data_IF_117217027293
#
_entry.id   IF_117217027293
#
_cell.length_a   1.000
_cell.length_b   1.000
_cell.length_c   1.000
_cell.angle_alpha   90.00
_cell.angle_beta   90.00
_cell.angle_gamma   90.00
#
_symmetry.space_group_name_H-M   'P 1'
#
loop_
_entity.id
_entity.type
_entity.pdbx_description
1 polymer ?
#
# COMPACT_ATOMS: atom_id res chain seq x y z
N UNK A 1 -7.05 0.24 -15.78
CA UNK A 1 -6.19 1.24 -14.88
C UNK A 1 -6.52 2.42 -13.85
N UNK A 2 -6.81 3.37 -14.59
CA UNK A 2 -7.34 4.77 -13.92
C UNK A 2 -8.84 4.72 -13.13
N UNK A 3 -9.32 3.74 -13.67
CA UNK A 3 -10.46 3.92 -12.98
C UNK A 3 -10.33 3.03 -11.55
N UNK A 4 -9.67 1.72 -11.45
CA UNK A 4 -9.42 1.36 -10.66
C UNK A 4 -8.25 1.59 -9.42
N UNK A 5 -7.94 2.70 -9.81
CA UNK A 5 -6.87 4.22 -9.45
C UNK A 5 -7.32 5.18 -8.92
N UNK A 6 -8.89 5.39 -9.00
CA UNK A 6 -9.68 6.67 -8.41
C UNK A 6 -10.03 6.19 -6.93
N UNK A 7 -9.98 7.91 -6.10
CA UNK A 7 -9.87 7.70 -5.14
C UNK A 7 -10.58 6.94 -4.38
N UNK A 8 -11.98 7.13 -5.07
CA UNK A 8 -13.35 6.01 -4.74
C UNK A 8 -13.15 4.30 -4.38
N UNK A 9 -12.58 3.78 -5.45
CA UNK A 9 -11.98 2.44 -5.03
C UNK A 9 -10.58 2.05 -4.19
N UNK A 10 -9.80 2.82 -4.19
CA UNK A 10 -8.48 2.57 -3.76
C UNK A 10 -8.55 3.23 -2.54
N UNK A 11 -8.78 4.37 -2.10
CA UNK A 11 -8.53 5.34 -0.95
C UNK A 11 -8.96 4.67 0.01
N UNK A 12 -10.08 4.48 0.38
CA UNK A 12 -10.64 3.41 1.98
C UNK A 12 -9.51 2.50 1.92
N UNK A 13 -8.94 1.37 0.99
CA UNK A 13 -8.98 0.15 1.57
C UNK A 13 -6.99 1.07 1.64
N UNK A 14 -6.27 1.78 1.01
CA UNK A 14 -4.98 1.74 0.94
C UNK A 14 -4.93 2.42 2.62
N UNK A 15 -5.87 3.55 2.71
CA UNK A 15 -5.84 4.10 4.35
C UNK A 15 -5.78 3.31 5.22
N UNK A 16 -6.80 1.80 5.32
CA UNK A 16 -6.98 0.69 6.33
C UNK A 16 -6.15 0.46 6.46
N UNK A 17 -5.02 -0.24 5.30
CA UNK A 17 -3.93 -1.03 5.10
C UNK A 17 -2.71 0.18 5.88
N UNK A 18 -2.76 1.13 5.44
CA UNK A 18 -1.62 2.26 6.34
C UNK A 18 -2.01 2.13 7.46
N UNK A 19 -2.95 2.14 8.29
CA UNK A 19 -3.09 2.17 10.02
C UNK A 19 -2.88 1.08 10.71
N UNK A 20 -2.48 -0.28 9.83
CA UNK A 20 -2.04 -1.38 10.51
C UNK A 20 -0.57 -1.57 10.34
N UNK A 21 0.37 -0.73 9.26
CA UNK A 21 1.44 -1.44 9.29
C UNK A 21 2.18 -0.99 10.54
N UNK A 22 2.24 0.02 10.70
CA UNK A 22 2.97 0.31 12.17
C UNK A 22 3.11 -0.38 13.31
N UNK A 23 1.63 -1.10 13.58
CA UNK A 23 1.59 -2.27 14.09
C UNK A 23 1.91 -3.62 14.09
N UNK A 24 2.12 -3.86 12.94
CA UNK A 24 2.63 -5.31 12.10
C UNK A 24 3.62 -4.71 12.31
N UNK A 25 4.47 -4.09 11.71
CA UNK A 25 5.98 -3.68 11.80
C UNK A 25 6.64 -4.30 12.94
N UNK A 26 5.95 -3.42 13.97
CA UNK A 26 6.39 -3.50 15.47
C UNK A 26 6.21 -4.87 16.04
N UNK A 27 5.44 -5.69 15.83
CA UNK A 27 4.90 -7.08 16.45
C UNK A 27 6.12 -8.06 15.28
N UNK A 28 6.78 -7.81 14.00
CA UNK A 28 7.23 -8.35 12.88
C UNK A 28 8.63 -7.84 13.24
N UNK A 29 9.29 -6.65 14.00
CA UNK A 29 10.24 -6.63 13.70
C UNK A 29 11.79 -7.41 13.86
N UNK A 30 11.56 -8.30 14.77
CA UNK A 30 12.26 -9.60 15.50
C UNK A 30 12.47 -10.69 14.43
N UNK A 31 11.30 -10.49 13.36
CA UNK A 31 11.69 -11.79 12.54
C UNK A 31 11.88 -11.38 11.23
N UNK A 32 11.68 -9.77 10.60
CA UNK A 32 12.39 -9.44 9.43
C UNK A 32 13.28 -9.00 9.65
N UNK A 33 14.13 -9.84 8.36
CA UNK A 33 15.87 -9.01 7.87
C UNK A 33 15.53 -7.31 7.59
N UNK A 34 16.63 -6.92 8.12
CA UNK A 34 16.88 -5.51 7.67
C UNK A 34 16.21 -5.07 6.23
N UNK A 35 16.32 -5.25 5.12
CA UNK A 35 15.90 -5.69 4.23
C UNK A 35 14.61 -5.49 4.08
N UNK A 36 13.90 -6.18 4.24
CA UNK A 36 12.46 -6.28 4.23
C UNK A 36 11.85 -5.18 5.18
N UNK A 37 12.41 -5.29 6.21
CA UNK A 37 12.12 -3.74 7.40
C UNK A 37 11.88 -2.69 6.95
N UNK A 38 12.93 -2.56 6.06
CA UNK A 38 13.12 -0.83 5.63
C UNK A 38 12.06 -0.95 4.25
N UNK A 39 11.76 -2.05 3.31
CA UNK A 39 11.27 -2.15 2.27
C UNK A 39 9.56 -1.70 2.45
N UNK A 40 9.29 -2.54 3.89
CA UNK A 40 8.22 -2.44 4.26
C UNK A 40 7.20 -1.66 4.58
N UNK A 41 8.82 -0.43 4.98
CA UNK A 41 8.59 1.18 6.05
C UNK A 41 8.24 2.12 4.79
N UNK A 42 9.05 1.26 3.94
CA UNK A 42 8.98 2.51 2.49
C UNK A 42 7.30 2.45 1.71
N UNK A 43 7.08 0.97 1.72
CA UNK A 43 5.43 0.98 1.24
C UNK A 43 4.59 1.48 2.04
N UNK A 44 4.80 1.66 3.59
CA UNK A 44 3.86 2.38 4.43
C UNK A 44 3.96 3.74 3.82
N UNK A 45 4.92 4.66 4.05
CA UNK A 45 5.58 5.87 3.48
C UNK A 45 4.62 6.24 1.94
N UNK A 46 4.51 5.06 1.13
CA UNK A 46 4.34 5.09 0.18
C UNK A 46 2.54 5.28 -0.14
N UNK A 47 2.06 4.55 0.78
CA UNK A 47 0.42 4.46 1.31
C UNK A 47 0.19 5.85 1.62
N UNK A 48 1.00 6.23 3.14
CA UNK A 48 0.34 7.39 3.62
C UNK A 48 0.83 8.59 2.49
N UNK A 49 1.23 9.58 1.94
CA UNK A 49 1.51 9.88 0.45
C UNK A 49 0.34 9.95 -0.42
N UNK A 50 0.59 8.40 -0.41
CA UNK A 50 -1.12 8.43 -1.61
C UNK A 50 -2.20 8.86 -1.08
N UNK A 51 -2.35 8.05 0.17
CA UNK A 51 -3.75 8.65 0.93
C UNK A 51 -4.11 10.46 0.84
N UNK A 52 -2.60 10.84 1.37
CA UNK A 52 -2.48 12.29 1.54
C UNK A 52 -3.03 12.77 -0.25
N UNK A 53 -2.45 12.57 -1.01
CA UNK A 53 -2.82 12.95 -2.83
C UNK A 53 -4.08 12.62 -2.88
N UNK A 54 -5.14 11.47 -2.35
CA UNK A 54 -5.91 11.26 -2.30
C UNK A 54 -7.02 12.60 -2.21
N UNK A 55 -6.71 12.78 -0.66
CA UNK A 55 -7.34 14.03 0.20
C UNK A 55 -6.88 15.52 -0.32
N UNK A 56 -5.79 15.64 -0.95
CA UNK A 56 -5.54 16.73 -1.35
C UNK A 56 -5.77 17.27 -2.46
N UNK A 57 -5.45 16.22 -3.88
CA UNK A 57 -5.30 16.43 -4.77
C UNK A 57 -5.89 15.20 -5.71
N UNK A 58 -6.73 15.25 -5.37
CA UNK A 58 -7.28 13.62 -6.40
C UNK A 58 -7.61 13.55 -7.57
N UNK A 59 -7.42 14.57 -8.54
CA UNK A 59 -7.49 14.28 -10.06
C UNK A 59 -5.91 15.16 -10.33
N UNK A 60 -5.07 14.95 -9.05
CA UNK A 60 -3.43 14.34 -10.04
C UNK A 60 -3.17 12.84 -10.37
N UNK A 61 -3.53 12.33 -11.34
CA UNK A 61 -3.48 11.04 -11.25
C UNK A 61 -1.93 10.86 -12.01
N UNK A 62 -1.21 11.77 -12.20
CA UNK A 62 0.40 11.76 -12.95
C UNK A 62 1.28 10.96 -11.30
N UNK A 63 0.73 11.68 -10.28
CA UNK A 63 1.31 11.70 -9.15
C UNK A 63 0.72 10.47 -8.27
N UNK A 64 -0.34 10.14 -8.65
CA UNK A 64 -1.05 8.50 -7.72
C UNK A 64 -0.39 7.52 -8.56
N UNK A 65 -0.22 7.40 -9.87
CA UNK A 65 0.60 6.57 -10.59
C UNK A 65 1.65 6.51 -10.60
N UNK A 66 2.84 7.62 -10.05
CA UNK A 66 4.14 7.43 -9.61
C UNK A 66 4.35 6.59 -8.29
N UNK A 67 3.42 7.03 -7.43
CA UNK A 67 2.96 6.17 -6.02
C UNK A 67 3.23 4.90 -6.36
N UNK A 68 2.13 4.57 -6.96
CA UNK A 68 1.42 3.04 -7.61
C UNK A 68 2.65 2.08 -7.81
N UNK A 69 3.64 3.06 -8.85
CA UNK A 69 4.84 2.44 -9.66
C UNK A 69 5.83 2.36 -8.29
N UNK A 70 6.25 3.21 -7.85
CA UNK A 70 7.51 3.31 -6.43
C UNK A 70 6.88 2.07 -5.84
N UNK A 71 5.40 1.85 -5.26
CA UNK A 71 4.72 1.44 -4.60
C UNK A 71 5.20 -0.39 -4.81
N UNK A 72 4.91 -0.32 -6.43
CA UNK A 72 5.12 -1.72 -6.86
C UNK A 72 6.41 -2.33 -7.24
N UNK A 73 7.31 -1.10 -7.17
CA UNK A 73 9.30 -1.09 -7.24
C UNK A 73 9.55 -1.59 -5.70
N UNK A 74 8.72 -1.65 -4.69
CA UNK A 74 8.75 -2.37 -3.03
C UNK A 74 8.62 -3.56 -3.34
N UNK A 75 7.96 -4.03 -4.45
CA UNK A 75 7.58 -5.47 -4.02
C UNK A 75 6.34 -5.45 -3.17
N UNK A 76 5.41 -6.92 -2.57
CA UNK A 76 4.10 -7.34 -2.65
C UNK A 76 4.21 -6.84 -1.21
N UNK A 77 3.07 -6.25 -0.77
CA UNK A 77 2.33 -5.98 0.96
C UNK A 77 2.51 -6.82 1.44
N UNK A 78 2.92 -6.88 3.34
CA UNK A 78 2.50 -8.04 4.32
C UNK A 78 1.09 -8.87 4.16
N UNK A 79 1.36 -9.43 3.76
CA UNK A 79 0.23 -10.48 3.18
C UNK A 79 -1.09 -11.02 4.06
N UNK A 80 -0.39 -10.59 5.62
CA UNK A 80 -0.86 -10.73 7.33
C UNK A 80 -2.13 -9.61 6.71
N UNK A 81 -1.60 -8.50 6.55
CA UNK A 81 -2.11 -7.62 6.53
C UNK A 81 -3.40 -7.38 5.62
N UNK A 82 -3.14 -7.72 3.97
CA UNK A 82 -3.67 -8.12 2.94
C UNK A 82 -4.82 -9.23 3.36
N UNK A 83 -4.80 -10.44 4.04
CA UNK A 83 -5.29 -11.27 4.30
C UNK A 83 -6.48 -11.28 5.26
N UNK A 84 -6.41 -9.61 6.18
CA UNK A 84 -7.61 -9.33 7.04
C UNK A 84 -8.38 -8.05 5.95
N UNK A 85 -7.33 -7.47 5.42
CA UNK A 85 -8.86 -6.73 4.62
C UNK A 85 -9.51 -6.87 3.36
N UNK A 86 -8.97 -8.15 2.97
CA UNK A 86 -9.53 -8.36 1.72
C UNK A 86 -9.30 -10.03 1.68
N UNK A 87 -10.24 -11.06 2.26
CA UNK A 87 -9.77 -12.36 2.26
C UNK A 87 -9.81 -12.63 0.95
N UNK A 88 -10.74 -12.40 -0.38
CA UNK A 88 -11.17 -12.85 -1.02
C UNK A 88 -10.04 -11.84 -2.52
N UNK A 89 -8.95 -11.34 -2.13
CA UNK A 89 -8.41 -10.17 -3.49
C UNK A 89 -7.19 -10.49 -3.27
N UNK A 90 -6.99 -11.32 -4.56
CA UNK A 90 -5.62 -11.33 -4.90
C UNK A 90 -4.92 -10.42 -5.50
N UNK A 91 -4.00 -10.04 -4.09
CA UNK A 91 -2.86 -9.07 -4.92
C UNK A 91 -2.36 -9.55 -5.74
N UNK A 92 -1.50 -9.14 -6.99
CA UNK A 92 -0.65 -9.85 -7.82
C UNK A 92 0.67 -9.42 -7.12
N UNK A 93 1.79 -9.77 -8.47
CA UNK A 93 3.15 -9.70 -7.69
C UNK A 93 3.53 -8.15 -8.07
N UNK A 94 2.64 -7.10 -7.99
CA UNK A 94 2.66 -5.76 -8.01
C UNK A 94 1.74 -4.84 -7.25
N UNK A 95 1.30 -5.94 -6.41
CA UNK A 95 0.50 -5.48 -5.09
C UNK A 95 -1.10 -4.72 -5.55
N UNK A 96 -1.43 -4.72 -7.18
CA UNK A 96 -2.71 -4.74 -7.67
C UNK A 96 -3.84 -5.71 -7.27
N UNK A 97 -5.30 -5.81 -7.21
CA UNK A 97 -6.02 -6.19 -7.52
C UNK A 97 -5.73 -7.17 -8.95
N UNK A 98 -6.00 -7.98 -9.28
CA UNK A 98 -5.74 -8.88 -10.11
C UNK A 98 -7.30 -9.44 -10.52
#
# INVERSE_FOLDING_TARGET
MQQILSKEILHEPMKEIGERYPSWLEANKSKLSKEDHDRFSKQHQLILELCRVYDTTPGDFDKITELMQSMQGCGQPPAEIVAELAPGLQLGEDGLPQ
#
